data_IF_922367833705
#
_entry.id   IF_922367833705
#
_cell.length_a   1.000
_cell.length_b   1.000
_cell.length_c   1.000
_cell.angle_alpha   90.00
_cell.angle_beta   90.00
_cell.angle_gamma   90.00
#
_symmetry.space_group_name_H-M   'P 1'
#
loop_
_entity.id
_entity.type
_entity.pdbx_description
1 polymer ?
#
# COMPACT_ATOMS: atom_id res chain seq x y z
N UNK A 1 14.85 -15.77 17.59
CA UNK A 1 14.82 -14.57 16.82
C UNK A 1 13.41 -13.88 16.92
N UNK A 2 13.31 -13.04 17.99
CA UNK A 2 11.83 -12.71 18.22
C UNK A 2 11.51 -11.33 17.45
N UNK A 3 10.43 -11.60 16.67
CA UNK A 3 9.97 -10.72 15.69
C UNK A 3 8.90 -10.07 16.48
N UNK A 4 9.19 -8.68 16.53
CA UNK A 4 9.06 -7.90 17.55
C UNK A 4 7.92 -7.33 16.28
N UNK A 5 6.67 -7.77 15.80
CA UNK A 5 5.69 -7.17 15.25
C UNK A 5 5.17 -5.83 16.26
N UNK A 6 5.45 -4.73 15.81
CA UNK A 6 4.64 -3.43 16.66
C UNK A 6 3.54 -3.10 16.09
N UNK A 7 2.28 -2.91 16.60
CA UNK A 7 1.37 -2.14 16.48
C UNK A 7 0.84 -1.72 14.79
N UNK A 8 0.46 -2.46 14.15
CA UNK A 8 0.55 -1.84 12.74
C UNK A 8 0.03 -0.62 12.66
N UNK A 9 -0.62 -0.01 12.80
CA UNK A 9 -0.56 1.65 12.82
C UNK A 9 1.00 2.50 13.19
N UNK A 10 1.49 2.15 14.00
CA UNK A 10 3.33 2.33 13.35
C UNK A 10 4.32 3.07 12.50
N UNK A 11 3.58 2.06 11.08
CA UNK A 11 4.41 1.65 10.50
C UNK A 11 3.56 3.22 9.16
N UNK A 12 2.51 3.94 9.72
CA UNK A 12 2.15 4.76 8.89
C UNK A 12 1.87 6.27 9.78
N UNK A 13 1.78 7.55 9.05
CA UNK A 13 1.97 9.11 9.83
C UNK A 13 0.22 8.75 10.30
N UNK A 14 0.16 9.32 11.34
CA UNK A 14 -1.22 9.00 12.28
C UNK A 14 -2.31 9.71 11.20
N UNK A 15 -2.06 11.26 10.64
CA UNK A 15 -2.89 11.67 10.20
C UNK A 15 -3.30 10.93 8.53
N UNK A 16 -2.79 10.22 8.29
CA UNK A 16 -3.07 9.27 6.71
C UNK A 16 -3.78 8.58 7.19
N UNK A 17 -3.53 7.67 8.49
CA UNK A 17 -4.30 6.19 8.87
C UNK A 17 -6.09 7.24 9.38
N UNK A 18 -5.72 8.25 9.97
CA UNK A 18 -7.03 9.27 10.40
C UNK A 18 -8.20 9.39 9.53
N UNK A 19 -6.74 10.13 7.94
CA UNK A 19 -7.94 10.81 6.63
C UNK A 19 -8.57 9.43 6.13
N UNK A 20 -8.02 7.76 5.83
CA UNK A 20 -8.24 6.75 5.32
C UNK A 20 -9.16 6.09 6.14
N UNK A 21 -9.74 6.40 7.21
CA UNK A 21 -10.62 6.13 8.36
C UNK A 21 -11.59 6.63 8.31
N UNK A 22 -11.60 8.07 7.34
CA UNK A 22 -12.56 8.67 8.00
C UNK A 22 -13.32 8.61 6.72
N UNK A 23 -13.22 8.17 5.40
CA UNK A 23 -13.78 7.96 4.19
C UNK A 23 -14.18 6.32 4.23
N UNK A 24 -13.40 5.68 5.25
CA UNK A 24 -14.42 4.10 5.07
C UNK A 24 -15.59 3.58 4.80
N UNK A 25 -16.71 4.17 5.27
CA UNK A 25 -17.85 4.34 5.06
C UNK A 25 -18.65 4.74 3.70
N UNK A 26 -17.82 5.52 3.88
CA UNK A 26 -18.34 6.43 2.29
C UNK A 26 -17.91 5.42 1.06
N UNK A 27 -16.73 4.80 1.03
CA UNK A 27 -16.07 3.48 0.32
C UNK A 27 -16.88 2.76 0.25
N UNK A 28 -17.50 1.75 1.62
CA UNK A 28 -18.51 0.85 1.14
C UNK A 28 -19.73 1.09 0.96
N UNK A 29 -20.16 2.77 0.83
CA UNK A 29 -21.33 2.86 0.21
C UNK A 29 -21.01 3.42 -1.65
N UNK A 30 -20.13 3.98 -1.86
CA UNK A 30 -19.92 4.18 -3.02
C UNK A 30 -19.33 2.40 -4.02
N UNK A 31 -19.25 1.75 -3.51
CA UNK A 31 -18.23 0.23 -4.14
C UNK A 31 -17.42 0.26 -4.57
N UNK A 32 -16.72 1.40 -4.72
CA UNK A 32 -15.46 1.60 -4.89
C UNK A 32 -14.60 2.94 -3.87
N UNK A 33 -13.00 2.28 -3.79
CA UNK A 33 -12.34 3.86 -3.21
C UNK A 33 -12.96 5.26 -3.57
N UNK A 34 -12.76 6.00 -1.87
CA UNK A 34 -13.19 6.89 -1.95
C UNK A 34 -12.15 8.20 -3.23
N UNK A 35 -12.42 9.20 -3.85
CA UNK A 35 -11.38 10.05 -4.26
C UNK A 35 -10.16 10.27 -3.62
N UNK A 36 -10.11 11.02 -2.35
CA UNK A 36 -9.11 10.87 -1.28
C UNK A 36 -8.48 9.84 -1.03
N UNK A 37 -8.91 8.64 -0.71
CA UNK A 37 -8.48 7.72 -0.63
C UNK A 37 -7.20 7.02 -1.72
N UNK A 38 -7.92 7.48 -2.82
CA UNK A 38 -7.14 7.28 -4.25
C UNK A 38 -6.55 7.94 -4.13
N UNK A 39 -6.06 9.35 -4.08
CA UNK A 39 -5.23 10.25 -4.25
C UNK A 39 -3.96 10.06 -3.06
N UNK A 40 -4.04 9.91 -2.13
CA UNK A 40 -3.19 9.21 -1.51
C UNK A 40 -2.35 8.38 -1.39
N UNK A 41 -3.40 7.20 -1.81
CA UNK A 41 -2.36 6.25 -2.61
C UNK A 41 -1.15 6.24 -4.02
N UNK A 42 -1.99 7.01 -4.39
CA UNK A 42 -0.67 7.75 -5.80
C UNK A 42 0.06 8.72 -5.20
N UNK A 43 0.06 9.76 -4.40
CA UNK A 43 0.49 10.39 -3.73
C UNK A 43 2.04 9.57 -2.78
N UNK A 44 1.44 8.84 -2.07
CA UNK A 44 2.47 7.50 -1.42
C UNK A 44 3.33 6.74 -2.52
N UNK A 45 2.76 6.52 -3.44
CA UNK A 45 3.45 5.62 -4.38
C UNK A 45 3.36 4.12 -4.04
N UNK A 46 2.27 3.85 -3.24
CA UNK A 46 2.03 2.63 -2.46
C UNK A 46 1.89 1.46 -3.51
N UNK A 47 1.52 1.89 -4.67
CA UNK A 47 1.51 0.71 -6.23
C UNK A 47 3.07 0.30 -6.55
N UNK A 48 3.60 1.12 -6.46
CA UNK A 48 5.14 1.05 -6.75
C UNK A 48 6.10 0.63 -6.05
N UNK A 49 5.57 -0.08 -4.75
CA UNK A 49 6.15 -0.33 -3.78
C UNK A 49 7.34 -1.86 -4.50
N UNK A 50 6.66 -2.48 -4.82
CA UNK A 50 7.33 -3.57 -5.40
C UNK A 50 7.88 -3.81 -7.06
N UNK A 51 7.66 -2.51 -7.26
CA UNK A 51 7.69 -2.58 -8.85
C UNK A 51 9.89 -2.19 -8.59
N UNK A 52 10.40 -3.21 -9.64
CA UNK A 52 11.71 -2.98 -9.82
C UNK A 52 12.27 -1.37 -10.29
N UNK A 53 13.59 -1.29 -9.93
CA UNK A 53 13.99 0.04 -9.90
C UNK A 53 14.37 0.60 -11.59
N UNK A 54 14.54 -0.59 -12.02
CA UNK A 54 14.96 -0.44 -13.74
C UNK A 54 13.67 -0.25 -13.90
N UNK A 55 12.46 0.08 -13.60
CA UNK A 55 11.40 0.07 -14.28
C UNK A 55 10.51 1.63 -13.49
N UNK A 56 11.68 2.69 -12.55
CA UNK A 56 11.31 3.60 -11.90
C UNK A 56 10.38 3.31 -10.52
N UNK A 57 10.50 2.08 -10.33
CA UNK A 57 9.49 1.29 -9.13
C UNK A 57 10.64 1.76 -8.00
N UNK A 58 9.79 1.49 -6.84
CA UNK A 58 10.89 1.30 -5.08
C UNK A 58 11.43 0.22 -4.60
N UNK A 59 11.24 -1.11 -5.16
CA UNK A 59 11.75 -1.98 -5.11
C UNK A 59 12.14 -2.20 -3.56
N UNK A 60 11.07 -1.69 -2.96
CA UNK A 60 10.87 -1.48 -1.29
C UNK A 60 11.19 -3.89 -0.99
N UNK A 61 11.71 -3.53 0.16
CA UNK A 61 11.75 -5.01 0.78
C UNK A 61 10.54 -5.54 1.23
N UNK A 62 10.65 -7.31 1.67
CA UNK A 62 8.72 -7.83 1.54
C UNK A 62 8.65 -7.51 3.03
N UNK A 63 9.69 -7.35 3.94
CA UNK A 63 9.06 -7.03 5.27
C UNK A 63 8.28 -5.45 5.44
N UNK A 64 9.16 -4.59 4.67
CA UNK A 64 8.59 -3.41 4.98
C UNK A 64 7.42 -3.12 3.81
N UNK A 65 7.06 -3.65 3.10
CA UNK A 65 5.93 -3.72 2.48
C UNK A 65 4.93 -4.55 3.13
N UNK A 66 5.14 -5.64 3.98
CA UNK A 66 3.94 -6.23 4.80
C UNK A 66 3.38 -5.31 5.82
N UNK A 67 4.57 -4.68 6.35
CA UNK A 67 4.12 -3.73 7.41
C UNK A 67 3.20 -2.19 7.09
N UNK A 68 3.73 -1.96 6.00
CA UNK A 68 2.42 -0.75 5.22
C UNK A 68 1.37 -1.77 4.72
N UNK A 69 1.49 -2.63 4.26
CA UNK A 69 -0.07 -3.30 4.10
C UNK A 69 -0.52 -3.45 5.09
N UNK A 70 -0.20 -3.90 6.21
CA UNK A 70 -1.10 -4.28 7.37
C UNK A 70 -1.22 -2.91 8.36
N UNK A 71 -0.73 -1.58 8.10
CA UNK A 71 -1.04 -0.41 8.39
C UNK A 71 -2.49 0.09 7.78
N UNK A 72 -2.03 -0.09 6.45
CA UNK A 72 -2.98 0.43 5.74
C UNK A 72 -4.46 -0.50 5.76
N UNK A 73 -4.17 -1.96 6.23
CA UNK A 73 -5.81 -2.71 6.76
C UNK A 73 -6.27 -2.60 7.51
N UNK A 74 -5.32 -1.99 8.64
CA UNK A 74 -5.75 -1.44 10.24
C UNK A 74 -6.27 -0.37 9.98
N UNK A 75 -6.22 0.81 8.72
CA UNK A 75 -6.63 2.26 8.50
C UNK A 75 -8.30 1.59 7.97
N UNK A 76 -7.86 1.19 7.08
CA UNK A 76 -9.02 0.95 6.05
C UNK A 76 -9.07 -0.78 5.65
N UNK A 77 -9.67 -1.27 4.98
CA UNK A 77 -9.55 -2.53 4.80
C UNK A 77 -9.81 -2.85 3.37
N UNK A 78 -10.53 -2.17 2.96
CA UNK A 78 -10.77 -1.88 1.05
C UNK A 78 -9.65 -1.45 0.73
N UNK A 79 -8.61 -0.49 0.93
CA UNK A 79 -7.94 0.27 0.84
C UNK A 79 -6.21 -0.83 1.14
N UNK A 80 -6.56 -1.25 2.26
CA UNK A 80 -5.60 -2.51 1.87
C UNK A 80 -5.79 -3.09 1.28
N UNK A 81 -7.03 -3.93 1.32
CA UNK A 81 -6.99 -5.09 0.03
C UNK A 81 -6.37 -4.37 -1.20
N UNK A 82 -6.61 -3.32 -2.17
CA UNK A 82 -7.11 -2.60 -2.82
C UNK A 82 -5.07 -2.58 -3.18
N UNK A 83 -4.46 -2.02 -2.58
CA UNK A 83 -2.85 -1.93 -2.99
C UNK A 83 -1.86 -2.85 -2.53
N UNK A 84 -2.62 -4.07 -1.57
CA UNK A 84 -2.06 -5.43 -1.68
C UNK A 84 -2.10 -6.28 -2.97
N UNK A 85 -3.26 -5.97 -3.82
CA UNK A 85 -3.18 -6.52 -5.20
C UNK A 85 -2.50 -5.96 -6.04
N UNK A 86 -2.68 -4.95 -6.25
CA UNK A 86 -2.58 -4.05 -7.14
C UNK A 86 -0.57 -3.72 -7.45
N UNK A 87 -0.47 -3.27 -5.82
CA UNK A 87 1.30 -3.64 -5.70
C UNK A 87 1.91 -4.57 -6.03
N UNK A 88 1.25 -6.17 -5.91
CA UNK A 88 1.66 -7.01 -5.67
C UNK A 88 1.96 -7.49 -6.98
N UNK A 89 1.47 -7.26 -8.19
CA UNK A 89 1.52 -7.62 -9.34
C UNK A 89 2.72 -6.20 -10.19
N UNK A 90 3.41 -5.57 -9.37
CA UNK A 90 4.52 -4.80 -9.69
C UNK A 90 5.83 -5.82 -9.32
N UNK A 91 5.71 -6.38 -8.51
CA UNK A 91 6.91 -7.58 -8.12
C UNK A 91 6.96 -8.43 -9.87
N UNK A 92 6.27 -8.76 -10.44
CA UNK A 92 6.46 -10.08 -11.45
C UNK A 92 7.15 -8.91 -12.66
N UNK A 93 7.41 -7.69 -12.46
CA UNK A 93 8.02 -6.71 -13.09
C UNK A 93 9.97 -7.30 -12.95
N UNK A 94 10.22 -7.77 -11.99
CA UNK A 94 11.44 -8.11 -11.98
C UNK A 94 12.22 -9.73 -12.68
N UNK A 95 10.80 -10.53 -13.31
CA UNK A 95 11.62 -11.52 -14.34
C UNK A 95 11.40 -10.96 -16.27
N UNK A 96 10.74 -9.92 -16.17
CA UNK A 96 10.72 -9.23 -17.73
C UNK A 96 12.31 -8.42 -17.52
N UNK A 97 12.72 -8.78 -18.99
CA UNK A 97 13.82 -8.27 -19.46
C UNK A 97 13.77 -6.95 -19.63
N UNK A 98 14.71 -6.44 -18.63
CA UNK A 98 14.14 -4.74 -19.09
C UNK A 98 14.88 -4.33 -20.88
N UNK A 99 15.10 -5.17 -21.62
CA UNK A 99 15.33 -4.86 -23.10
C UNK A 99 17.10 -3.79 -22.99
N UNK A 100 17.32 -3.77 -23.98
CA UNK A 100 18.73 -2.75 -24.27
C UNK A 100 18.44 -1.27 -23.48
#
# INVERSE_FOLDING_TARGET
>A
MTFFFEQPAAYLDKKLIDTLRAFAQETESLMHLHPKQLALIYQQQWLYMLVPKVYGGKEISLPEVLQTLEALSYADGSVGWVVTLCSGAGWFGGFLDPGP
#
